data_IF_233136950260
#
_entry.id   IF_233136950260
#
_cell.length_a   1.000
_cell.length_b   1.000
_cell.length_c   1.000
_cell.angle_alpha   90.00
_cell.angle_beta   90.00
_cell.angle_gamma   90.00
#
_symmetry.space_group_name_H-M   'P 1'
#
loop_
_entity.id
_entity.type
_entity.pdbx_description
1 polymer ?
#
# COMPACT_ATOMS: atom_id res chain seq x y z
N UNK A 1 -43.25 1.10 -18.11
CA UNK A 1 -42.21 -0.08 -17.61
C UNK A 1 -41.22 0.68 -17.25
N UNK A 2 -41.06 1.38 -16.62
CA UNK A 2 -40.02 2.78 -16.51
C UNK A 2 -39.73 2.83 -14.79
N UNK A 3 -40.53 3.26 -13.58
CA UNK A 3 -40.38 3.78 -12.81
C UNK A 3 -40.39 3.08 -11.29
N UNK A 4 -41.27 1.62 -11.63
CA UNK A 4 -41.07 0.61 -10.40
C UNK A 4 -39.99 -0.26 -10.84
N UNK A 5 -39.74 -0.46 -11.97
CA UNK A 5 -38.26 -1.41 -12.36
C UNK A 5 -37.35 -0.65 -11.49
N UNK A 6 -36.99 0.80 -11.68
CA UNK A 6 -36.07 1.40 -10.90
C UNK A 6 -35.72 1.78 -9.70
N UNK A 7 -37.17 1.95 -9.26
CA UNK A 7 -37.36 1.51 -7.71
C UNK A 7 -37.11 -0.35 -7.06
N UNK A 8 -36.88 -0.60 -7.77
CA UNK A 8 -37.30 -2.39 -7.47
C UNK A 8 -35.01 -2.37 -7.71
N UNK A 9 -34.79 -1.82 -8.71
CA UNK A 9 -33.48 -1.47 -8.94
C UNK A 9 -32.75 -0.83 -7.47
N UNK A 10 -32.95 0.34 -7.06
CA UNK A 10 -32.63 0.76 -5.91
C UNK A 10 -32.41 0.55 -4.73
N UNK A 11 -33.74 -0.56 -4.80
CA UNK A 11 -34.34 -1.39 -3.08
C UNK A 11 -33.02 -2.19 -3.30
N UNK A 12 -33.06 -3.35 -4.22
CA UNK A 12 -31.77 -4.26 -4.04
C UNK A 12 -29.97 -3.51 -4.08
N UNK A 13 -29.84 -2.61 -4.66
CA UNK A 13 -28.58 -2.10 -4.61
C UNK A 13 -28.62 -1.39 -3.15
N UNK A 14 -29.52 -0.84 -2.39
CA UNK A 14 -29.56 -0.70 -0.95
C UNK A 14 -29.48 -1.71 -0.12
N UNK A 15 -29.98 -2.91 -0.47
CA UNK A 15 -29.75 -4.05 0.48
C UNK A 15 -28.32 -4.83 0.22
N UNK A 16 -27.93 -4.73 -1.31
CA UNK A 16 -26.83 -4.97 -1.05
C UNK A 16 -25.84 -3.95 -0.55
N UNK A 17 -25.52 -2.86 -0.12
CA UNK A 17 -24.48 -2.03 0.32
C UNK A 17 -24.87 -2.47 1.53
N UNK A 18 -25.85 -2.59 2.19
CA UNK A 18 -25.81 -2.94 3.68
C UNK A 18 -25.77 -4.48 3.99
N UNK A 19 -25.74 -5.51 3.57
CA UNK A 19 -24.98 -6.91 3.07
C UNK A 19 -23.57 -6.32 3.45
N UNK A 20 -22.83 -5.63 2.16
CA UNK A 20 -21.30 -5.58 1.92
C UNK A 20 -21.18 -5.04 3.26
N UNK A 21 -21.77 -3.70 3.86
CA UNK A 21 -21.33 -3.14 5.08
C UNK A 21 -20.99 -3.80 5.99
N UNK A 22 -22.45 -4.84 6.43
CA UNK A 22 -22.15 -5.74 7.43
C UNK A 22 -21.15 -6.35 7.28
N UNK A 23 -20.60 -7.20 5.87
CA UNK A 23 -19.49 -8.12 5.42
C UNK A 23 -18.08 -7.34 6.51
N UNK A 24 -17.78 -6.14 5.66
CA UNK A 24 -16.72 -5.04 6.32
C UNK A 24 -16.47 -5.09 7.63
N UNK A 25 -18.00 -4.72 8.15
CA UNK A 25 -17.76 -4.58 9.65
C UNK A 25 -17.03 -6.08 10.43
N UNK A 26 -17.97 -6.82 10.40
CA UNK A 26 -17.23 -8.22 11.08
C UNK A 26 -16.06 -8.20 10.66
N UNK A 27 -15.60 -8.13 8.98
CA UNK A 27 -13.80 -8.25 8.92
C UNK A 27 -12.85 -6.92 9.35
N UNK A 28 -13.56 -6.24 9.45
CA UNK A 28 -12.55 -5.24 10.53
C UNK A 28 -12.46 -5.78 12.38
N UNK A 29 -13.77 -5.84 12.49
CA UNK A 29 -13.75 -6.63 14.27
C UNK A 29 -12.85 -7.87 14.12
N UNK A 30 -12.39 -8.99 13.06
CA UNK A 30 -11.96 -9.79 12.96
C UNK A 30 -10.60 -9.48 12.99
N UNK A 31 -10.36 -8.22 12.53
CA UNK A 31 -8.62 -7.26 12.07
C UNK A 31 -8.19 -7.46 13.12
N UNK A 32 -9.26 -6.07 14.60
CA UNK A 32 -8.47 -5.83 15.42
C UNK A 32 -8.54 -6.86 16.46
N UNK A 33 -9.24 -7.90 16.53
CA UNK A 33 -9.70 -9.18 17.29
C UNK A 33 -8.13 -10.03 16.88
N UNK A 34 -7.56 -10.22 16.31
CA UNK A 34 -6.52 -10.55 15.71
C UNK A 34 -5.21 -9.73 15.75
N UNK A 35 -5.34 -9.63 16.89
CA UNK A 35 -3.83 -8.90 18.02
C UNK A 35 -2.66 -9.19 17.24
N UNK A 36 -1.58 -9.10 17.72
CA UNK A 36 -0.48 -9.16 16.64
C UNK A 36 0.30 -10.08 16.95
N UNK A 37 -0.45 -11.04 17.96
CA UNK A 37 0.49 -12.53 18.01
C UNK A 37 -0.73 -13.62 16.65
N UNK A 38 -1.40 -12.90 15.53
CA UNK A 38 -2.15 -13.68 14.78
C UNK A 38 -1.18 -13.21 13.43
N UNK A 39 -0.92 -12.14 13.81
CA UNK A 39 -0.08 -11.54 12.66
C UNK A 39 1.54 -12.17 12.73
N UNK A 40 1.73 -11.92 14.04
CA UNK A 40 3.03 -12.88 14.47
C UNK A 40 3.11 -14.54 13.47
N UNK A 41 1.90 -15.51 13.73
CA UNK A 41 1.57 -16.71 13.44
C UNK A 41 1.78 -16.42 12.06
N UNK A 42 1.36 -15.40 11.09
CA UNK A 42 1.21 -14.96 9.67
C UNK A 42 2.53 -15.14 9.38
N UNK A 43 3.56 -14.69 9.84
CA UNK A 43 5.12 -14.04 9.43
C UNK A 43 6.06 -15.35 8.73
N UNK A 44 5.55 -14.95 7.65
CA UNK A 44 6.23 -15.85 5.97
C UNK A 44 7.00 -16.32 6.25
N UNK A 45 7.37 -18.11 5.44
CA UNK A 45 8.35 -19.01 6.02
C UNK A 45 9.57 -18.32 5.09
N UNK A 46 9.93 -17.04 5.28
CA UNK A 46 11.61 -16.49 4.51
C UNK A 46 11.35 -15.17 4.82
N UNK A 47 11.22 -14.34 5.84
CA UNK A 47 11.98 -13.06 6.27
C UNK A 47 13.69 -13.08 5.74
N UNK A 48 14.12 -12.16 4.52
CA UNK A 48 15.23 -12.67 4.71
C UNK A 48 16.17 -11.31 5.55
N UNK A 49 16.96 -12.27 5.68
CA UNK A 49 18.23 -11.52 6.91
C UNK A 49 18.24 -10.12 7.15
N UNK A 50 17.97 -9.80 8.28
CA UNK A 50 17.91 -8.34 7.99
C UNK A 50 19.61 -7.85 8.66
N UNK A 51 19.86 -7.41 7.31
CA UNK A 51 21.34 -6.43 7.95
C UNK A 51 21.23 -5.57 8.66
N UNK A 52 21.83 -5.31 9.60
CA UNK A 52 22.66 -4.16 9.92
C UNK A 52 22.95 -3.25 9.28
N UNK A 53 21.94 -1.81 9.65
CA UNK A 53 22.71 -0.55 8.77
C UNK A 53 23.54 -0.12 9.86
N UNK A 54 25.63 0.52 9.63
CA UNK A 54 25.82 0.76 10.65
C UNK A 54 25.72 2.43 10.93
N UNK A 55 25.57 2.88 12.22
CA UNK A 55 25.35 4.17 12.38
C UNK A 55 26.83 4.84 12.34
N UNK A 56 27.27 4.28 11.29
CA UNK A 56 28.80 5.41 11.59
C UNK A 56 28.32 6.43 9.91
N UNK A 57 28.66 7.36 9.52
CA UNK A 57 28.34 8.32 8.41
C UNK A 57 29.60 7.49 7.42
N UNK A 58 28.90 7.14 6.34
CA UNK A 58 29.46 7.41 4.92
C UNK A 58 30.51 7.65 4.78
N UNK A 59 31.42 7.15 4.14
CA UNK A 59 32.93 7.75 3.48
C UNK A 59 32.71 8.53 2.14
N UNK A 60 33.07 10.06 2.43
CA UNK A 60 32.17 11.38 1.36
C UNK A 60 32.92 10.54 0.33
N UNK A 61 34.34 10.50 0.49
CA UNK A 61 35.85 10.28 -0.45
C UNK A 61 34.96 9.04 -1.80
N UNK A 62 34.27 8.52 -1.28
CA UNK A 62 33.51 7.35 -2.51
C UNK A 62 32.56 7.93 -3.42
N UNK A 63 31.92 8.95 -3.24
CA UNK A 63 30.62 9.93 -4.28
C UNK A 63 31.75 10.87 -4.78
N UNK A 64 32.88 11.34 -4.76
CA UNK A 64 33.43 12.77 -5.06
C UNK A 64 33.24 12.61 -6.22
N UNK A 65 33.01 11.85 -7.41
CA UNK A 65 33.32 11.71 -8.79
C UNK A 65 31.27 11.17 -9.03
N UNK A 66 30.63 10.85 -8.33
CA UNK A 66 28.84 10.74 -8.84
C UNK A 66 28.42 12.17 -8.74
N UNK A 67 28.94 13.20 -8.47
CA UNK A 67 28.29 14.59 -8.87
C UNK A 67 28.41 15.02 -10.87
N UNK A 68 29.07 14.56 -10.88
CA UNK A 68 29.53 15.27 -12.48
C UNK A 68 28.77 14.59 -13.58
N UNK A 69 27.79 13.38 -13.19
CA UNK A 69 26.79 12.97 -13.95
C UNK A 69 25.77 13.62 -13.74
N UNK A 70 25.17 14.61 -14.09
CA UNK A 70 23.96 14.86 -14.11
C UNK A 70 23.01 16.27 -14.07
N UNK A 71 23.76 17.30 -14.05
CA UNK A 71 23.10 18.37 -14.20
C UNK A 71 23.55 18.63 -15.70
N UNK A 72 22.33 18.74 -16.44
CA UNK A 72 22.33 18.77 -17.90
C UNK A 72 22.89 20.42 -18.12
N UNK A 73 23.99 20.42 -18.93
CA UNK A 73 24.42 21.16 -19.52
C UNK A 73 23.48 22.14 -19.92
N UNK A 74 23.71 23.22 -19.50
CA UNK A 74 22.30 24.29 -20.00
C UNK A 74 22.03 24.46 -21.51
N UNK A 75 22.72 24.18 -22.49
CA UNK A 75 22.51 24.30 -23.12
C UNK A 75 22.04 22.97 -24.58
N UNK A 76 22.30 22.10 -23.77
CA UNK A 76 21.58 20.90 -24.82
C UNK A 76 20.03 21.04 -24.67
N UNK A 77 19.81 21.75 -25.88
CA UNK A 77 17.94 21.56 -26.32
C UNK A 77 18.48 20.43 -27.22
N UNK A 78 17.52 19.49 -26.50
CA UNK A 78 16.85 18.38 -27.27
C UNK A 78 15.83 18.91 -28.46
N UNK A 79 16.40 17.78 -29.47
CA UNK A 79 15.80 18.15 -31.15
C UNK A 79 14.32 17.58 -31.28
#
# INVERSE_FOLDING_TARGET
MSEQEELTAIRHRLDELVQRVGELERTVDQLRGAGPAAQAARKSPDRPELVTIPDVPYNNALWTDSDDEGLGVRDRHAP
#
